data_IF_299221760188
#
_entry.id   IF_299221760188
#
_cell.length_a   1.000
_cell.length_b   1.000
_cell.length_c   1.000
_cell.angle_alpha   90.00
_cell.angle_beta   90.00
_cell.angle_gamma   90.00
#
_symmetry.space_group_name_H-M   'P 1'
#
loop_
_entity.id
_entity.type
_entity.pdbx_description
1 polymer ?
#
# COMPACT_ATOMS: atom_id res chain seq x y z
N UNK A 1 -16.44 32.40 -15.68
CA UNK A 1 -15.45 31.20 -15.07
C UNK A 1 -15.87 29.56 -15.02
N UNK A 2 -14.69 28.77 -15.58
CA UNK A 2 -15.19 27.73 -15.83
C UNK A 2 -14.65 26.75 -14.70
N UNK A 3 -15.27 25.44 -14.07
CA UNK A 3 -15.13 25.02 -13.28
C UNK A 3 -14.47 23.78 -14.06
N UNK A 4 -13.21 23.52 -13.86
CA UNK A 4 -12.66 22.12 -14.27
C UNK A 4 -13.27 21.48 -14.06
N UNK A 5 -14.09 20.58 -14.34
CA UNK A 5 -14.18 19.09 -13.86
C UNK A 5 -13.10 18.33 -14.05
N UNK A 6 -13.25 17.71 -12.23
CA UNK A 6 -11.97 16.62 -11.72
C UNK A 6 -12.79 15.58 -12.39
N UNK A 7 -11.84 15.29 -13.72
CA UNK A 7 -12.31 14.24 -14.03
C UNK A 7 -11.60 12.94 -13.04
N UNK A 8 -12.40 12.27 -12.46
CA UNK A 8 -12.11 11.17 -11.96
C UNK A 8 -11.28 10.20 -12.46
N UNK A 9 -9.85 9.55 -12.36
CA UNK A 9 -8.99 8.95 -12.94
C UNK A 9 -9.57 7.61 -13.14
N UNK A 10 -9.56 7.39 -14.62
CA UNK A 10 -9.95 5.99 -14.76
C UNK A 10 -8.79 4.76 -14.58
N UNK A 11 -9.71 3.22 -13.88
CA UNK A 11 -8.84 2.25 -14.00
C UNK A 11 -7.39 1.94 -14.37
N UNK A 12 -6.88 2.86 -15.41
CA UNK A 12 -5.58 3.02 -16.02
C UNK A 12 -5.75 1.45 -16.81
N UNK A 13 -4.62 1.41 -17.85
CA UNK A 13 -4.40 0.41 -18.74
C UNK A 13 -4.70 -0.93 -17.66
N UNK A 14 -4.88 -2.09 -18.46
CA UNK A 14 -4.64 -3.45 -17.61
C UNK A 14 -3.66 -4.12 -18.15
N UNK A 15 -2.86 -3.66 -18.73
CA UNK A 15 -1.65 -4.45 -19.38
C UNK A 15 -0.63 -3.47 -19.21
N UNK A 16 0.62 -3.52 -18.86
CA UNK A 16 1.84 -2.72 -19.36
C UNK A 16 2.79 -3.07 -19.88
N UNK A 17 3.95 -1.97 -19.76
CA UNK A 17 5.22 -3.07 -20.87
C UNK A 17 6.04 -4.35 -20.05
N UNK A 18 5.62 -4.54 -18.56
CA UNK A 18 6.44 -5.21 -17.23
C UNK A 18 7.52 -4.83 -17.30
N UNK A 19 7.93 -3.48 -17.67
CA UNK A 19 9.48 -2.95 -17.12
C UNK A 19 9.36 -2.10 -16.69
N UNK A 20 10.10 -1.83 -15.99
CA UNK A 20 10.27 -1.01 -14.01
C UNK A 20 11.72 -0.01 -14.19
N UNK A 21 10.33 0.77 -13.91
CA UNK A 21 11.39 2.60 -13.68
C UNK A 21 11.39 2.45 -12.22
N UNK A 22 12.94 2.75 -11.64
CA UNK A 22 12.81 2.77 -9.81
C UNK A 22 13.19 3.82 -9.66
N UNK A 23 12.42 5.00 -8.94
CA UNK A 23 12.30 6.30 -8.34
C UNK A 23 13.71 6.50 -8.00
N UNK A 24 14.38 7.78 -8.57
CA UNK A 24 15.69 8.13 -8.31
C UNK A 24 15.77 8.56 -7.03
N UNK A 25 13.97 8.95 -5.96
CA UNK A 25 14.21 9.40 -4.76
C UNK A 25 15.09 8.63 -3.50
N UNK A 26 15.12 9.62 -2.68
CA UNK A 26 15.46 9.40 -1.42
C UNK A 26 14.95 9.85 0.01
N UNK A 27 14.89 9.24 0.86
CA UNK A 27 14.37 9.79 2.13
C UNK A 27 15.41 9.46 3.40
N UNK A 28 14.89 10.65 4.04
CA UNK A 28 15.46 10.28 5.60
C UNK A 28 14.82 8.72 6.20
N UNK A 29 15.84 8.55 7.51
CA UNK A 29 15.28 7.34 8.49
C UNK A 29 14.08 7.84 8.97
N UNK A 30 12.81 7.39 9.37
CA UNK A 30 11.64 7.02 10.01
C UNK A 30 11.20 6.08 10.41
N UNK A 31 10.85 6.45 12.00
CA UNK A 31 10.58 5.78 12.96
C UNK A 31 11.79 5.43 14.18
N UNK A 32 12.18 5.61 15.11
CA UNK A 32 13.20 5.09 16.06
C UNK A 32 13.11 3.29 16.81
N UNK A 33 12.50 2.48 15.73
CA UNK A 33 13.07 1.47 15.94
C UNK A 33 14.50 0.61 15.39
N UNK A 34 14.72 -0.09 16.44
CA UNK A 34 16.19 -0.60 16.00
C UNK A 34 16.02 -1.67 14.55
N UNK A 35 15.11 -2.20 14.16
CA UNK A 35 15.01 -2.61 12.39
C UNK A 35 15.02 -1.37 11.64
N UNK A 36 15.96 -1.40 10.73
CA UNK A 36 15.81 -0.83 9.38
C UNK A 36 15.35 -1.22 8.47
N UNK A 37 14.37 -0.80 7.75
CA UNK A 37 13.87 -1.16 6.66
C UNK A 37 14.01 -0.45 5.29
N UNK A 38 14.93 -0.78 4.52
CA UNK A 38 15.37 -0.20 3.40
C UNK A 38 14.74 -0.52 2.02
N UNK A 39 13.99 0.50 1.00
CA UNK A 39 12.60 0.15 0.49
C UNK A 39 13.23 1.27 -0.93
N UNK A 40 12.60 0.48 -2.24
CA UNK A 40 13.15 0.71 -3.32
C UNK A 40 11.56 0.60 -3.31
N UNK A 41 11.31 2.12 -4.47
CA UNK A 41 9.94 2.31 -5.29
C UNK A 41 9.80 2.41 -6.69
N UNK A 42 9.44 1.22 -7.04
CA UNK A 42 9.26 0.80 -9.14
C UNK A 42 7.86 1.17 -9.25
N UNK A 43 7.47 1.69 -10.70
CA UNK A 43 6.74 2.06 -11.37
C UNK A 43 6.75 1.36 -12.96
N UNK A 44 5.72 0.51 -13.17
CA UNK A 44 5.85 -0.17 -14.57
C UNK A 44 5.64 0.79 -15.16
N UNK A 45 6.28 0.56 -16.84
CA UNK A 45 6.09 1.25 -17.68
C UNK A 45 4.65 1.32 -18.06
N UNK A 46 4.15 2.53 -19.19
CA UNK A 46 2.80 2.20 -19.19
C UNK A 46 2.04 2.88 -18.27
N UNK A 47 1.86 2.26 -16.97
CA UNK A 47 0.64 2.91 -15.78
C UNK A 47 0.77 4.36 -15.86
N UNK A 48 1.50 5.36 -16.27
CA UNK A 48 1.38 6.69 -16.20
C UNK A 48 1.51 7.40 -15.00
N UNK A 49 1.97 6.74 -13.97
CA UNK A 49 1.95 6.87 -12.62
C UNK A 49 3.59 7.45 -12.73
N UNK A 50 4.16 8.50 -12.13
CA UNK A 50 5.29 8.77 -12.08
C UNK A 50 6.09 8.20 -10.54
N UNK A 51 7.50 7.38 -10.71
CA UNK A 51 7.97 6.81 -9.80
C UNK A 51 8.76 7.41 -8.80
N UNK A 52 9.43 8.56 -8.87
CA UNK A 52 9.37 9.81 -7.81
C UNK A 52 7.99 9.96 -7.01
N UNK A 53 6.97 10.45 -7.96
CA UNK A 53 5.76 10.68 -6.88
C UNK A 53 5.16 9.87 -5.97
N UNK A 54 5.10 8.50 -6.76
CA UNK A 54 4.47 7.35 -5.99
C UNK A 54 5.61 7.27 -4.76
N UNK A 55 6.83 7.56 -4.92
CA UNK A 55 8.06 7.13 -4.01
C UNK A 55 7.38 8.35 -2.92
N UNK A 56 7.29 9.22 -3.06
CA UNK A 56 7.51 10.12 -2.25
C UNK A 56 5.83 10.29 -1.81
N UNK A 57 5.02 9.71 -2.00
CA UNK A 57 3.67 9.10 -1.54
C UNK A 57 3.33 8.33 -0.79
N UNK A 58 4.58 7.39 -0.75
CA UNK A 58 4.64 6.21 0.20
C UNK A 58 5.65 6.39 1.20
N UNK A 59 6.59 7.45 0.96
CA UNK A 59 7.51 7.82 2.05
C UNK A 59 6.09 8.75 3.10
N UNK A 60 5.49 9.32 2.62
CA UNK A 60 4.31 10.35 3.65
C UNK A 60 3.79 9.19 3.93
N UNK A 61 3.19 7.98 3.54
CA UNK A 61 2.47 6.83 4.20
C UNK A 61 3.53 6.43 5.18
N UNK A 62 4.58 5.61 5.61
CA UNK A 62 5.33 5.12 6.13
C UNK A 62 5.82 5.53 7.27
N UNK A 63 6.44 7.58 6.65
CA UNK A 63 6.75 8.43 7.94
C UNK A 63 5.49 8.67 8.87
N UNK A 64 4.03 8.60 8.59
CA UNK A 64 3.20 8.87 9.54
C UNK A 64 3.11 8.35 10.69
N UNK A 65 2.59 9.33 11.80
CA UNK A 65 2.57 9.13 12.87
C UNK A 65 1.51 7.59 13.10
N UNK A 66 0.56 7.55 12.87
CA UNK A 66 -0.36 6.71 12.60
C UNK A 66 -0.10 5.41 11.69
N UNK A 67 1.16 5.04 11.21
CA UNK A 67 2.01 3.87 10.47
C UNK A 67 2.57 3.15 11.43
N UNK A 68 3.54 2.19 10.82
CA UNK A 68 3.78 1.16 11.48
C UNK A 68 5.12 1.41 12.43
N UNK A 69 5.60 2.58 11.58
CA UNK A 69 6.83 3.60 13.13
C UNK A 69 6.43 3.27 14.51
N UNK A 70 5.32 3.51 14.50
CA UNK A 70 4.49 3.74 16.15
C UNK A 70 4.75 2.66 16.76
N UNK A 71 5.21 1.43 16.08
CA UNK A 71 5.03 -0.03 17.19
C UNK A 71 6.59 0.40 17.31
N UNK A 72 7.16 1.05 17.54
CA UNK A 72 8.64 1.08 18.13
C UNK A 72 9.61 -0.05 17.88
N UNK A 73 9.56 -0.55 17.09
CA UNK A 73 10.79 -1.54 16.33
C UNK A 73 10.97 -1.69 14.64
N UNK A 74 10.26 -1.08 14.01
CA UNK A 74 10.51 -0.66 12.73
C UNK A 74 10.87 0.99 12.00
N UNK A 75 12.05 0.81 11.79
CA UNK A 75 12.10 2.10 11.40
C UNK A 75 12.09 1.36 9.31
N UNK A 76 11.56 2.82 8.79
CA UNK A 76 11.51 2.64 7.33
C UNK A 76 12.66 3.97 6.87
N UNK A 77 13.42 3.65 5.89
CA UNK A 77 13.52 4.60 4.84
C UNK A 77 13.55 4.33 3.23
N UNK A 78 13.20 5.40 2.21
CA UNK A 78 12.92 5.08 0.96
C UNK A 78 14.45 5.58 0.55
N UNK A 79 15.20 4.27 -0.37
CA UNK A 79 16.46 4.48 -1.04
C UNK A 79 16.33 4.46 -2.46
N UNK A 80 16.72 5.51 -3.13
CA UNK A 80 16.92 5.66 -4.70
C UNK A 80 17.88 5.08 -5.46
N UNK A 81 19.04 3.88 -4.95
CA UNK A 81 19.41 2.97 -5.17
C UNK A 81 20.20 2.33 -3.65
N UNK A 82 21.07 1.42 -4.14
CA UNK A 82 21.67 1.06 -3.70
C UNK A 82 21.29 -0.36 -2.41
N UNK A 83 21.89 -0.71 -1.36
CA UNK A 83 21.47 -1.89 -0.39
C UNK A 83 20.03 -1.49 0.18
N UNK A 84 18.81 -2.72 -0.23
CA UNK A 84 17.58 -2.38 0.41
C UNK A 84 17.22 -3.96 0.67
N UNK A 85 16.18 -3.64 1.41
CA UNK A 85 15.74 -4.76 2.12
C UNK A 85 14.20 -5.71 1.45
N UNK A 86 13.70 -4.58 0.38
CA UNK A 86 12.31 -4.79 -0.29
C UNK A 86 12.15 -3.58 -1.58
N UNK A 87 11.09 -4.34 -2.44
CA UNK A 87 10.79 -2.89 -3.47
C UNK A 87 9.43 -3.30 -3.05
N UNK A 88 8.66 -2.02 -3.71
CA UNK A 88 7.41 -1.51 -3.40
C UNK A 88 7.24 -1.03 -4.93
N UNK A 89 6.37 -2.04 -5.67
CA UNK A 89 6.21 -2.11 -7.16
C UNK A 89 4.18 -1.75 -7.55
N UNK A 90 4.69 -0.78 -8.16
CA UNK A 90 3.03 -0.42 -8.69
C UNK A 90 2.80 -0.94 -10.30
N UNK A 91 1.89 -1.85 -10.62
CA UNK A 91 1.85 -2.66 -11.91
C UNK A 91 0.53 -2.69 -12.12
N UNK A 92 0.45 -2.72 -13.43
CA UNK A 92 -1.17 -3.04 -14.06
C UNK A 92 -1.43 -4.52 -13.52
N UNK A 93 -2.76 -4.76 -13.92
CA UNK A 93 -3.25 -5.40 -13.03
C UNK A 93 -2.89 -7.10 -13.78
N UNK A 94 -2.54 -7.08 -15.17
CA UNK A 94 -2.19 -8.22 -15.71
C UNK A 94 -0.38 -8.71 -15.52
N UNK A 95 -0.02 -7.53 -14.87
CA UNK A 95 1.59 -7.97 -14.26
C UNK A 95 1.63 -8.40 -12.79
N UNK A 96 0.27 -7.94 -11.89
CA UNK A 96 0.00 -8.00 -10.74
C UNK A 96 -0.10 -9.64 -10.68
N UNK A 97 -1.37 -10.24 -11.78
CA UNK A 97 -1.53 -11.04 -11.64
C UNK A 97 -0.03 -12.21 -12.06
N UNK A 98 0.48 -11.92 -13.12
CA UNK A 98 1.73 -12.84 -12.97
C UNK A 98 2.83 -12.65 -12.08
N UNK A 99 2.88 -11.21 -11.17
CA UNK A 99 3.81 -11.85 -10.09
C UNK A 99 3.59 -12.34 -9.51
N UNK A 100 2.34 -12.21 -8.27
CA UNK A 100 1.49 -12.84 -7.50
C UNK A 100 1.47 -14.31 -8.00
N UNK A 101 0.96 -14.70 -8.84
CA UNK A 101 0.87 -15.65 -9.44
C UNK A 101 2.13 -16.90 -9.35
N UNK A 102 3.17 -16.35 -9.76
CA UNK A 102 4.46 -17.02 -9.39
C UNK A 102 4.80 -17.50 -7.64
N UNK A 103 4.08 -16.95 -6.77
CA UNK A 103 3.64 -17.41 -5.72
C UNK A 103 2.47 -18.23 -5.38
N UNK A 104 2.00 -18.40 -6.57
CA UNK A 104 0.43 -19.03 -6.78
C UNK A 104 -0.62 -18.59 -5.87
N UNK A 105 -0.51 -17.08 -5.98
CA UNK A 105 -1.86 -16.12 -5.47
C UNK A 105 -2.88 -15.88 -6.68
N UNK A 106 -4.07 -15.87 -6.54
CA UNK A 106 -4.76 -15.62 -7.85
C UNK A 106 -5.46 -14.42 -7.24
N UNK A 107 -4.97 -13.23 -8.18
CA UNK A 107 -5.04 -11.62 -7.49
C UNK A 107 -6.28 -11.37 -8.09
N UNK A 108 -6.88 -11.59 -9.19
CA UNK A 108 -7.87 -11.34 -10.04
C UNK A 108 -7.73 -10.32 -10.98
N UNK A 109 -6.57 -9.47 -10.92
CA UNK A 109 -6.76 -7.99 -11.73
C UNK A 109 -7.11 -7.08 -10.63
N UNK A 110 -7.74 -7.69 -9.22
CA UNK A 110 -8.14 -6.93 -8.13
C UNK A 110 -7.30 -6.59 -7.37
N UNK A 111 -6.60 -7.28 -6.67
CA UNK A 111 -5.83 -7.36 -5.72
C UNK A 111 -4.44 -6.81 -5.40
N UNK A 112 -3.69 -6.47 -4.44
CA UNK A 112 -2.28 -6.21 -3.88
C UNK A 112 -1.66 -7.92 -3.82
N UNK A 113 -0.12 -7.75 -3.14
CA UNK A 113 0.12 -8.95 -3.09
C UNK A 113 1.36 -8.74 -1.93
N UNK A 114 1.86 -9.38 -0.96
CA UNK A 114 3.58 -9.48 -0.72
C UNK A 114 4.00 -10.60 -0.88
N UNK A 115 4.96 -10.77 -1.94
CA UNK A 115 5.64 -11.97 -2.29
C UNK A 115 7.11 -11.50 -2.54
N UNK A 116 7.29 -13.05 -1.93
CA UNK A 116 9.24 -12.97 -1.65
C UNK A 116 9.84 -11.74 -1.19
N UNK A 117 11.11 -10.80 -1.68
CA UNK A 117 11.47 -9.61 -1.32
C UNK A 117 10.22 -8.20 -1.78
N UNK A 118 8.87 -8.43 -2.78
CA UNK A 118 8.20 -7.68 -3.60
C UNK A 118 7.30 -6.81 -2.69
N UNK A 119 6.52 -6.33 -2.18
CA UNK A 119 5.43 -5.55 -2.14
C UNK A 119 5.02 -5.04 -3.64
N UNK A 120 3.78 -5.74 -4.27
CA UNK A 120 3.06 -5.38 -5.28
C UNK A 120 1.64 -4.79 -5.49
N UNK A 121 1.78 -3.80 -5.41
CA UNK A 121 0.83 -2.45 -5.77
C UNK A 121 -0.03 -2.81 -6.78
N UNK A 122 -1.30 -2.96 -7.25
CA UNK A 122 -2.12 -2.72 -8.21
C UNK A 122 -2.46 -1.37 -8.63
N UNK A 123 -2.35 -1.18 -9.78
CA UNK A 123 -2.21 0.18 -10.54
C UNK A 123 -3.47 0.59 -10.68
N UNK A 124 -4.84 -0.33 -10.61
CA UNK A 124 -6.02 -0.23 -10.65
C UNK A 124 -6.71 0.61 -9.19
N UNK A 125 -6.03 0.15 -8.31
CA UNK A 125 -6.16 0.31 -6.87
C UNK A 125 -5.29 1.75 -6.44
N UNK A 126 -4.59 1.66 -6.98
CA UNK A 126 -3.75 2.85 -6.65
C UNK A 126 -4.28 3.83 -7.20
N UNK A 127 -5.04 4.11 -8.64
CA UNK A 127 -5.80 4.78 -9.49
C UNK A 127 -7.21 5.37 -9.02
N UNK A 128 -8.00 4.40 -8.36
CA UNK A 128 -9.08 4.74 -8.05
C UNK A 128 -9.78 4.15 -6.76
N UNK A 129 -8.82 3.19 -6.16
CA UNK A 129 -8.98 2.57 -4.69
C UNK A 129 -10.18 1.33 -4.72
N UNK A 130 -10.81 1.17 -3.45
CA UNK A 130 -12.12 0.17 -3.81
C UNK A 130 -13.28 0.84 -3.39
N UNK A 131 -14.16 0.11 -4.45
CA UNK A 131 -15.71 0.57 -4.03
C UNK A 131 -16.62 0.35 -2.73
N UNK A 132 -15.63 -0.54 -1.80
CA UNK A 132 -16.24 -0.94 -0.31
C UNK A 132 -15.19 0.11 0.66
N UNK A 133 -14.23 0.92 -0.15
CA UNK A 133 -13.80 1.77 0.74
C UNK A 133 -14.18 3.56 0.52
N UNK A 134 -15.02 3.94 1.11
CA UNK A 134 -15.45 5.08 1.05
C UNK A 134 -15.14 6.94 1.46
N UNK A 135 -13.85 6.12 1.50
CA UNK A 135 -12.51 7.41 1.64
C UNK A 135 -12.06 7.90 0.51
N UNK A 136 -11.03 9.26 0.37
CA UNK A 136 -10.31 9.57 -0.54
C UNK A 136 -9.15 8.32 -1.39
N UNK A 137 -8.83 8.61 -2.74
CA UNK A 137 -7.96 7.71 -3.14
C UNK A 137 -6.95 7.72 -2.46
N UNK A 138 -6.22 8.80 -2.16
CA UNK A 138 -5.11 8.86 -1.21
C UNK A 138 -4.62 8.08 0.15
N UNK A 139 -5.98 8.03 0.92
CA UNK A 139 -6.23 7.63 1.87
C UNK A 139 -6.44 5.97 1.88
N UNK A 140 -6.52 5.68 0.46
CA UNK A 140 -7.18 4.34 0.18
C UNK A 140 -5.79 3.98 -0.59
N UNK A 141 -4.88 4.66 -1.00
CA UNK A 141 -3.44 4.89 -1.14
C UNK A 141 -2.53 3.98 0.10
N UNK A 142 -2.87 4.93 1.55
CA UNK A 142 -2.24 4.58 2.50
C UNK A 142 -2.53 3.49 3.17
N UNK A 143 -3.37 3.34 2.86
CA UNK A 143 -4.69 1.75 3.27
C UNK A 143 -3.30 0.16 2.69
N UNK A 144 -3.68 0.42 1.55
CA UNK A 144 -3.08 -0.27 0.69
C UNK A 144 -1.38 -0.59 0.80
N UNK A 145 -0.86 0.26 1.22
CA UNK A 145 0.83 0.07 1.30
C UNK A 145 0.90 0.02 3.16
N UNK A 146 0.13 -0.05 3.78
CA UNK A 146 -0.01 -0.46 5.13
C UNK A 146 -0.15 -1.76 5.37
N UNK A 147 -1.25 -2.00 4.36
CA UNK A 147 -2.04 -3.58 4.93
C UNK A 147 -0.41 -4.44 3.76
N UNK A 148 0.04 -4.57 3.09
CA UNK A 148 1.70 -5.23 2.19
C UNK A 148 2.42 -5.13 3.33
N UNK A 149 2.91 -3.68 3.46
CA UNK A 149 4.09 -3.43 4.42
C UNK A 149 3.76 -4.23 5.75
N UNK A 150 2.91 -4.48 6.48
CA UNK A 150 2.36 -5.13 7.60
C UNK A 150 2.62 -6.65 7.24
N UNK A 151 2.31 -7.08 6.52
CA UNK A 151 2.51 -8.36 6.19
C UNK A 151 4.52 -8.57 5.79
N UNK A 152 5.15 -7.65 5.39
CA UNK A 152 6.14 -7.67 5.24
C UNK A 152 7.22 -7.87 6.40
N UNK A 153 6.35 -6.87 7.13
CA UNK A 153 6.72 -6.67 8.72
C UNK A 153 6.44 -7.78 9.89
N UNK A 154 5.74 -8.71 9.64
CA UNK A 154 5.01 -10.16 10.20
C UNK A 154 3.80 -9.90 10.54
N UNK A 155 2.86 -8.89 10.25
CA UNK A 155 1.31 -8.94 10.54
C UNK A 155 0.33 -9.82 9.48
N UNK A 156 -0.13 -10.77 10.35
CA UNK A 156 -1.74 -11.64 9.35
C UNK A 156 -2.46 -10.57 9.56
N UNK A 157 -3.44 -11.16 8.49
CA UNK A 157 -5.17 -10.47 8.54
C UNK A 157 -5.70 -10.64 9.93
N UNK A 158 -6.55 -9.92 9.93
CA UNK A 158 -7.43 -9.00 11.42
C UNK A 158 -8.82 -8.79 10.10
N UNK A 159 -9.63 -9.19 11.47
CA UNK A 159 -10.97 -9.44 10.88
C UNK A 159 -11.83 -8.01 11.46
N UNK A 160 -12.98 -7.19 11.08
CA UNK A 160 -14.14 -6.23 11.61
C UNK A 160 -14.31 -6.88 13.15
N UNK A 161 -13.84 -5.70 13.92
CA UNK A 161 -13.54 -6.12 15.69
C UNK A 161 -15.00 -5.53 16.33
N UNK A 162 -15.64 -5.04 15.20
CA UNK A 162 -17.33 -4.70 15.77
C UNK A 162 -18.02 -3.27 14.72
N UNK A 163 -19.24 -3.57 14.79
CA UNK A 163 -19.86 -2.24 14.10
C UNK A 163 -19.50 -1.16 14.43
N UNK A 164 -19.79 -0.12 13.34
CA UNK A 164 -18.62 1.23 13.43
C UNK A 164 -17.03 1.51 14.21
N UNK A 165 -16.54 0.18 14.45
CA UNK A 165 -15.20 0.78 14.98
C UNK A 165 -14.49 0.71 13.70
N UNK A 166 -13.44 0.95 14.04
CA UNK A 166 -12.30 1.59 12.37
C UNK A 166 -11.38 -0.16 11.89
N UNK A 167 -11.90 -0.58 11.07
CA UNK A 167 -11.59 -2.02 10.27
C UNK A 167 -9.98 -1.55 10.42
N UNK A 168 -9.11 -2.78 10.87
CA UNK A 168 -7.73 -3.04 11.16
C UNK A 168 -7.09 -2.69 9.51
N UNK A 169 -6.21 -2.19 9.13
CA UNK A 169 -5.32 -1.97 8.09
C UNK A 169 -4.64 -3.30 7.22
N UNK A 170 -5.09 -4.69 8.85
CA UNK A 170 -4.49 -5.45 8.28
C UNK A 170 -5.93 -6.34 7.87
N UNK A 171 -6.86 -5.81 7.63
CA UNK A 171 -7.75 -6.24 7.10
C UNK A 171 -8.63 -6.15 5.79
N UNK A 172 -8.65 -7.39 4.73
CA UNK A 172 -9.11 -7.46 3.79
C UNK A 172 -10.12 -6.81 3.24
N UNK A 173 -9.99 -5.02 3.48
CA UNK A 173 -11.32 -3.95 3.24
C UNK A 173 -11.82 -4.12 2.09
N UNK A 174 -11.07 -4.73 0.62
CA UNK A 174 -11.39 -4.50 -0.58
C UNK A 174 -12.67 -5.47 -0.40
N UNK A 175 -12.88 -6.29 0.21
CA UNK A 175 -13.86 -8.02 0.46
C UNK A 175 -14.74 -7.53 1.45
N UNK A 176 -15.12 -5.88 1.61
CA UNK A 176 -15.86 -5.01 2.26
C UNK A 176 -15.87 -5.62 3.44
N UNK A 177 -16.61 -4.36 4.68
CA UNK A 177 -15.81 -3.76 5.80
C UNK A 177 -16.74 -4.61 6.85
N UNK A 178 -17.73 -5.41 6.55
CA UNK A 178 -18.24 -6.56 7.74
C UNK A 178 -19.21 -5.29 9.05
N UNK A 179 -19.49 -4.43 8.62
CA UNK A 179 -19.98 -3.31 9.85
C UNK A 179 -19.07 -2.07 9.94
N UNK A 180 -17.52 -2.36 9.92
CA UNK A 180 -16.54 -1.41 10.31
C UNK A 180 -16.73 0.04 9.58
N UNK A 181 -16.35 0.61 10.42
CA UNK A 181 -15.53 2.21 9.23
C UNK A 181 -14.56 1.56 8.72
N UNK A 182 -14.35 2.49 7.53
CA UNK A 182 -12.85 2.29 6.53
C UNK A 182 -11.89 3.01 7.27
N UNK A 183 -10.87 2.41 7.28
CA UNK A 183 -9.76 3.41 7.95
C UNK A 183 -8.45 2.36 7.48
N UNK A 184 -7.40 3.35 7.23
CA UNK A 184 -6.03 3.12 6.18
C UNK A 184 -4.72 2.83 7.29
N UNK A 185 -5.41 3.01 8.71
CA UNK A 185 -3.84 3.04 9.42
C UNK A 185 -3.88 1.84 10.79
N UNK A 186 -2.86 1.77 10.92
CA UNK A 186 -2.62 0.74 11.88
C UNK A 186 -2.56 1.15 13.32
N UNK A 187 -2.42 1.97 13.79
CA UNK A 187 -2.49 3.39 14.78
C UNK A 187 -3.30 4.48 14.72
N UNK A 188 -3.96 4.63 15.58
CA UNK A 188 -4.55 6.31 15.92
C UNK A 188 -3.74 7.13 16.26
N UNK A 189 -4.06 8.35 16.06
CA UNK A 189 -3.23 9.69 16.75
C UNK A 189 -2.50 9.30 18.01
N UNK A 190 -3.14 8.70 18.74
CA UNK A 190 -2.21 8.55 19.74
C UNK A 190 -1.26 7.53 20.51
N UNK A 191 -1.31 6.63 18.72
CA UNK A 191 -0.35 5.40 18.46
C UNK A 191 -0.98 4.47 19.57
N UNK A 192 -2.26 3.96 19.49
CA UNK A 192 -2.82 2.79 20.05
C UNK A 192 -3.36 1.80 18.61
N UNK A 193 -2.93 1.16 19.26
CA UNK A 193 -2.99 0.04 17.74
C UNK A 193 -4.70 -0.72 17.61
N UNK A 194 -4.86 -0.12 16.02
CA UNK A 194 -6.15 -0.36 15.71
C UNK A 194 -6.60 -1.58 15.25
N UNK A 195 -6.65 -2.73 16.28
CA UNK A 195 -6.27 -4.31 15.61
C UNK A 195 -7.55 -4.97 16.06
N UNK A 196 -7.73 -5.87 15.21
CA UNK A 196 -9.18 -6.95 15.32
C UNK A 196 -8.39 -8.49 15.34
N UNK A 197 -9.93 -9.30 15.51
CA UNK A 197 -9.38 -10.60 15.97
C UNK A 197 -8.28 -11.21 14.45
N UNK A 198 -7.69 -12.01 14.61
CA UNK A 198 -6.59 -12.51 13.44
C UNK A 198 -7.45 -13.60 12.84
N UNK A 199 -6.64 -13.83 11.72
CA UNK A 199 -7.90 -14.53 10.71
C UNK A 199 -6.82 -14.95 9.71
N UNK A 200 -6.82 -16.08 9.02
CA UNK A 200 -6.55 -16.80 8.39
C UNK A 200 -6.21 -16.13 6.60
#
# INVERSE_FOLDING_TARGET
EGEALETTPGPGPRSGTGLFTTASASGGLVGHGATVRRYLVQVEGGSGVAATEAAREIERVLADPRGWTANGRDSFQLVGSGPHDFEVKIATPDTVDRLCGQAGLDTHGEVNCDVGSQVIVNLKRWLTGSPEFSGPVGEYRALIINHEVGHRIGRGHETCPGPGRPAPAMMQQIYGLKGCAPNAWPYDAHGTYLGGPAVA
#
